data_IF_707695730048
#
_entry.id   IF_707695730048
#
_cell.length_a   1.000
_cell.length_b   1.000
_cell.length_c   1.000
_cell.angle_alpha   90.00
_cell.angle_beta   90.00
_cell.angle_gamma   90.00
#
_symmetry.space_group_name_H-M   'P 1'
#
loop_
_entity.id
_entity.type
_entity.pdbx_description
1 polymer ?
#
# COMPACT_ATOMS: atom_id res chain seq x y z
N UNK A 1 2.56 -28.97 23.81
CA UNK A 1 1.26 -28.48 24.68
C UNK A 1 0.68 -27.38 24.59
N UNK A 2 -0.70 -28.13 23.66
CA UNK A 2 -1.37 -26.33 22.96
C UNK A 2 -1.60 -25.05 24.09
N UNK A 3 -1.11 -24.30 23.75
CA UNK A 3 -1.75 -22.99 24.60
C UNK A 3 -3.05 -22.54 25.25
N UNK A 4 -3.96 -22.70 26.40
CA UNK A 4 -5.18 -22.66 26.94
C UNK A 4 -5.54 -21.35 26.44
N UNK A 5 -4.54 -20.36 26.18
CA UNK A 5 -4.60 -18.69 26.33
C UNK A 5 -4.02 -18.25 25.04
N UNK A 6 -4.48 -17.17 24.00
CA UNK A 6 -3.50 -17.01 23.03
C UNK A 6 -2.45 -16.07 23.75
N UNK A 7 -1.09 -16.59 22.79
CA UNK A 7 0.60 -16.56 23.01
C UNK A 7 0.43 -15.02 22.84
N UNK A 8 -0.30 -14.10 21.70
CA UNK A 8 -0.05 -12.86 21.65
C UNK A 8 -1.38 -12.26 21.00
N UNK A 9 -1.97 -11.13 21.48
CA UNK A 9 -2.81 -10.33 21.23
C UNK A 9 -2.94 -9.17 20.16
N UNK A 10 -3.51 -9.47 19.28
CA UNK A 10 -3.43 -8.40 17.98
C UNK A 10 -3.86 -6.72 18.49
N UNK A 11 -3.09 -6.14 18.61
CA UNK A 11 -3.25 -4.40 18.81
C UNK A 11 -3.27 -4.01 17.68
N UNK A 12 -4.78 -3.35 17.07
CA UNK A 12 -4.47 -2.77 16.11
C UNK A 12 -4.16 -1.28 16.36
N UNK A 13 -2.82 -1.30 14.91
CA UNK A 13 -2.50 0.48 15.06
C UNK A 13 -3.26 1.50 14.17
N UNK A 14 -2.93 2.52 14.72
CA UNK A 14 -3.56 4.08 14.12
C UNK A 14 -3.20 3.93 12.91
N UNK A 15 -4.12 4.05 11.71
CA UNK A 15 -3.59 4.88 10.20
C UNK A 15 -2.91 5.86 10.49
N UNK A 16 -3.30 6.97 10.96
CA UNK A 16 -3.07 8.13 10.57
C UNK A 16 -1.48 8.11 11.86
N UNK A 17 -1.60 7.48 12.50
CA UNK A 17 0.17 7.24 13.48
C UNK A 17 0.92 6.38 12.71
N UNK A 18 0.52 5.66 12.06
CA UNK A 18 1.15 4.74 10.69
C UNK A 18 1.74 5.52 9.52
N UNK A 19 1.00 6.89 8.73
CA UNK A 19 1.13 7.33 8.06
C UNK A 19 2.49 8.50 8.77
N UNK A 20 1.68 8.57 9.52
CA UNK A 20 3.13 10.07 10.73
C UNK A 20 4.37 9.48 11.03
N UNK A 21 4.30 7.96 11.13
CA UNK A 21 5.46 7.21 11.17
C UNK A 21 6.03 7.43 9.60
N UNK A 22 5.89 6.76 9.13
CA UNK A 22 6.03 6.79 7.43
C UNK A 22 6.75 8.20 6.81
N UNK A 23 6.60 9.37 6.81
CA UNK A 23 6.81 10.63 7.00
C UNK A 23 7.56 11.44 7.41
N UNK A 24 7.95 10.87 8.93
CA UNK A 24 8.69 11.35 10.00
C UNK A 24 10.08 10.69 9.36
N UNK A 25 9.74 9.83 8.22
CA UNK A 25 11.09 8.74 8.45
C UNK A 25 12.10 9.62 6.78
N UNK A 26 13.23 9.89 7.35
CA UNK A 26 14.42 10.17 6.34
C UNK A 26 14.11 9.79 4.96
N UNK A 27 13.89 10.69 3.93
CA UNK A 27 14.35 10.20 2.28
C UNK A 27 12.64 9.54 1.70
N UNK A 28 12.25 9.42 2.46
CA UNK A 28 10.95 8.42 2.40
C UNK A 28 9.62 9.76 1.50
N UNK A 29 9.40 10.57 1.97
CA UNK A 29 8.80 11.66 1.07
C UNK A 29 9.47 12.47 0.14
N UNK A 30 10.47 12.54 -0.40
CA UNK A 30 11.71 12.99 -1.15
C UNK A 30 11.31 11.80 -2.35
N UNK A 31 11.28 10.83 -2.00
CA UNK A 31 11.18 9.26 -2.75
C UNK A 31 10.00 9.13 -3.27
N UNK A 32 8.37 9.32 -2.06
CA UNK A 32 7.30 9.79 -2.88
C UNK A 32 6.89 10.93 -3.88
N UNK A 33 7.45 11.73 -3.68
CA UNK A 33 7.13 12.93 -4.28
C UNK A 33 7.95 12.85 -5.61
N UNK A 34 9.19 11.96 -5.85
CA UNK A 34 9.65 11.80 -7.51
C UNK A 34 9.09 11.22 -8.02
N UNK A 35 8.15 10.28 -7.53
CA UNK A 35 7.53 9.16 -8.45
C UNK A 35 6.02 10.30 -8.73
N UNK A 36 5.08 10.71 -8.15
CA UNK A 36 4.36 11.81 -8.37
C UNK A 36 4.91 12.64 -9.45
N UNK A 37 5.73 13.52 -9.40
CA UNK A 37 6.66 13.95 -10.38
C UNK A 37 7.06 13.84 -11.62
N UNK A 38 7.80 12.37 -11.62
CA UNK A 38 8.02 11.19 -12.99
C UNK A 38 6.32 11.43 -13.50
N UNK A 39 5.44 10.92 -12.87
CA UNK A 39 4.05 10.48 -13.54
C UNK A 39 3.13 12.08 -14.42
N UNK A 40 3.88 13.24 -13.64
CA UNK A 40 3.58 14.56 -14.43
C UNK A 40 4.32 15.24 -16.04
N UNK A 41 5.61 14.41 -15.94
CA UNK A 41 6.43 14.75 -16.25
C UNK A 41 5.80 14.08 -18.09
N UNK A 42 5.47 13.00 -17.97
CA UNK A 42 5.26 11.49 -19.22
C UNK A 42 4.38 12.17 -19.73
N UNK A 43 4.47 11.90 -21.53
CA UNK A 43 3.58 12.69 -22.55
C UNK A 43 2.97 10.98 -22.70
N UNK A 44 1.38 11.29 -23.04
CA UNK A 44 1.18 10.06 -23.79
C UNK A 44 1.36 9.25 -25.25
N UNK A 45 2.44 9.97 -25.47
CA UNK A 45 3.22 9.56 -26.53
C UNK A 45 4.17 8.88 -26.52
N UNK A 46 4.66 8.50 -25.23
CA UNK A 46 6.15 8.17 -24.73
C UNK A 46 5.74 6.69 -24.63
N UNK A 47 6.37 6.08 -26.29
CA UNK A 47 6.83 4.65 -25.94
C UNK A 47 8.29 3.64 -25.12
N UNK A 48 7.22 4.12 -23.79
CA UNK A 48 8.53 3.59 -22.79
C UNK A 48 8.17 2.45 -22.15
N UNK A 49 8.52 1.80 -22.08
CA UNK A 49 8.75 0.56 -20.92
C UNK A 49 8.19 0.65 -19.60
N UNK A 50 6.65 0.34 -19.31
CA UNK A 50 6.02 0.66 -17.71
C UNK A 50 7.05 -0.29 -17.13
N UNK A 51 7.50 0.26 -15.90
CA UNK A 51 8.18 -0.57 -14.65
C UNK A 51 7.45 -0.18 -13.36
N UNK A 52 6.51 0.37 -13.08
CA UNK A 52 5.65 0.43 -11.92
C UNK A 52 4.35 1.46 -12.60
N UNK A 53 3.29 0.84 -11.76
CA UNK A 53 2.08 1.44 -11.91
C UNK A 53 1.93 3.05 -12.40
N UNK A 54 3.06 3.75 -11.55
CA UNK A 54 2.92 5.16 -12.01
C UNK A 54 2.93 5.45 -13.33
N UNK A 55 3.47 4.53 -14.15
CA UNK A 55 3.82 4.80 -15.50
C UNK A 55 2.60 4.52 -16.04
N UNK A 56 1.53 4.42 -15.89
CA UNK A 56 -0.09 4.44 -16.36
C UNK A 56 -0.70 5.54 -16.00
N UNK A 57 -1.50 5.35 -17.43
CA UNK A 57 -2.20 6.91 -17.63
C UNK A 57 -3.42 7.62 -16.27
N UNK A 58 -3.19 6.29 -15.68
CA UNK A 58 -4.65 6.46 -14.59
C UNK A 58 -4.07 7.87 -13.65
N UNK A 59 -2.78 7.58 -12.97
CA UNK A 59 -1.98 8.30 -12.05
C UNK A 59 -1.40 9.70 -12.50
N UNK A 60 -1.37 9.93 -13.93
CA UNK A 60 -1.00 10.86 -14.44
C UNK A 60 -3.02 11.92 -14.76
N UNK A 61 -3.51 11.50 -15.27
CA UNK A 61 -4.44 11.80 -15.63
C UNK A 61 -5.78 11.78 -14.56
N UNK A 62 -5.66 11.41 -13.46
CA UNK A 62 -6.47 11.40 -12.17
C UNK A 62 -7.15 12.88 -12.25
N UNK A 63 -7.97 12.93 -12.07
CA UNK A 63 -8.62 14.50 -11.91
C UNK A 63 -9.46 14.85 -10.61
N UNK A 64 -9.07 15.60 -9.77
CA UNK A 64 -9.67 16.03 -8.53
C UNK A 64 -11.14 17.08 -8.98
N UNK A 65 -12.16 17.26 -8.12
CA UNK A 65 -13.33 17.64 -8.48
C UNK A 65 -13.37 19.18 -9.36
N UNK A 66 -12.02 19.76 -9.20
CA UNK A 66 -12.14 21.23 -9.13
C UNK A 66 -11.17 21.25 -11.29
N UNK A 67 -11.17 19.68 -11.65
CA UNK A 67 -10.88 19.26 -13.04
C UNK A 67 -8.94 19.26 -12.85
N UNK A 68 -8.10 19.62 -12.41
CA UNK A 68 -7.02 19.70 -11.92
C UNK A 68 -6.44 18.23 -11.94
N UNK A 69 -5.14 17.68 -12.14
CA UNK A 69 -4.77 16.28 -12.07
C UNK A 69 -4.32 16.22 -11.07
N UNK A 70 -5.01 15.41 -10.18
CA UNK A 70 -5.00 15.41 -8.72
C UNK A 70 -3.21 15.15 -8.35
N UNK A 71 -2.59 13.54 -8.90
CA UNK A 71 -1.22 13.77 -8.11
C UNK A 71 -0.05 14.60 -8.63
N UNK A 72 -0.39 15.57 -9.81
CA UNK A 72 0.28 15.91 -10.46
C UNK A 72 0.66 17.84 -9.99
N UNK A 73 -0.47 18.11 -9.85
CA UNK A 73 -0.69 19.65 -9.76
C UNK A 73 -1.17 20.27 -8.17
N UNK A 74 -0.36 19.76 -7.58
CA UNK A 74 -0.44 20.38 -5.93
C UNK A 74 0.83 20.45 -5.17
N UNK A 75 0.89 21.14 -3.97
CA UNK A 75 1.74 21.20 -3.33
C UNK A 75 1.37 20.52 -1.96
N UNK A 76 0.23 19.27 -1.63
CA UNK A 76 0.59 18.59 -0.94
C UNK A 76 0.81 17.12 -1.18
N UNK A 77 1.04 16.38 0.23
CA UNK A 77 1.35 15.03 0.14
C UNK A 77 0.00 14.07 -0.32
N UNK A 78 -0.04 13.78 -2.05
CA UNK A 78 -0.91 13.08 -2.41
C UNK A 78 -0.63 11.98 -2.40
N UNK A 79 -1.16 10.68 -1.51
CA UNK A 79 -1.11 8.95 -1.70
C UNK A 79 -2.11 8.34 -2.04
N UNK A 80 -1.21 7.37 -2.92
CA UNK A 80 -2.36 6.60 -3.37
C UNK A 80 -2.01 5.49 -2.63
N UNK A 81 -2.91 4.72 -2.18
CA UNK A 81 -2.86 3.29 -1.62
C UNK A 81 -3.70 1.57 -2.59
N UNK A 82 -2.92 0.81 -2.25
CA UNK A 82 -3.29 -0.51 -2.69
C UNK A 82 -4.26 -0.94 -1.08
N UNK A 83 -5.30 -1.60 -1.24
CA UNK A 83 -5.98 -2.58 -0.21
C UNK A 83 -5.91 -3.63 -0.98
N UNK A 84 -5.65 -4.68 -0.11
CA UNK A 84 -5.51 -6.26 -0.37
C UNK A 84 -6.47 -6.78 0.68
N UNK A 85 -7.09 -8.00 -0.25
CA UNK A 85 -7.88 -8.31 1.16
C UNK A 85 -7.97 -10.00 0.44
N UNK A 86 -6.91 -10.94 1.40
CA UNK A 86 -6.62 -12.34 1.10
C UNK A 86 -7.11 -13.18 2.21
N UNK A 87 -7.58 -14.15 1.86
CA UNK A 87 -8.32 -15.43 2.96
C UNK A 87 -7.00 -16.42 2.60
N UNK A 88 -6.50 -17.05 3.81
CA UNK A 88 -5.75 -17.79 3.88
C UNK A 88 -6.25 -19.25 4.94
N UNK A 89 -5.74 -20.46 5.07
CA UNK A 89 -6.05 -21.26 6.10
C UNK A 89 -4.79 -21.25 7.06
N UNK A 90 -5.18 -20.29 8.02
CA UNK A 90 -4.39 -20.34 9.54
C UNK A 90 -3.79 -21.80 10.14
N UNK A 91 -4.22 -22.65 9.73
CA UNK A 91 -3.35 -24.26 9.99
C UNK A 91 -3.00 -24.73 8.89
N UNK A 92 -2.62 -24.02 7.66
CA UNK A 92 -1.62 -24.57 6.43
C UNK A 92 -2.59 -25.36 5.61
N UNK A 93 -2.41 -25.64 4.44
CA UNK A 93 -3.31 -26.24 3.39
C UNK A 93 -2.56 -28.28 3.66
N UNK A 94 -2.96 -28.70 4.50
CA UNK A 94 -2.68 -30.56 4.83
C UNK A 94 -3.83 -30.80 4.07
N UNK A 95 -3.53 -32.09 3.62
CA UNK A 95 -4.56 -33.42 2.69
C UNK A 95 -5.04 -33.43 3.90
N UNK A 96 -6.62 -33.29 4.29
CA UNK A 96 -7.51 -34.00 5.36
C UNK A 96 -7.20 -33.08 7.00
N UNK A 97 -6.19 -31.79 6.60
CA UNK A 97 -6.73 -31.24 7.83
C UNK A 97 -7.65 -30.34 7.39
N UNK A 98 -8.36 -29.83 9.05
CA UNK A 98 -9.48 -28.84 9.89
C UNK A 98 -8.78 -27.91 8.39
N UNK A 99 -10.01 -27.56 7.71
CA UNK A 99 -10.09 -26.14 7.45
C UNK A 99 -10.82 -25.10 7.65
N UNK A 100 -10.00 -23.80 8.36
CA UNK A 100 -10.18 -22.65 8.72
C UNK A 100 -10.35 -21.58 7.40
N UNK A 101 -10.93 -20.47 7.36
CA UNK A 101 -10.07 -19.39 6.48
C UNK A 101 -10.74 -18.11 7.25
N UNK A 102 -8.82 -17.34 7.52
CA UNK A 102 -8.95 -15.72 8.02
C UNK A 102 -8.44 -15.26 7.25
N UNK A 103 -9.05 -14.03 7.46
CA UNK A 103 -8.90 -12.78 6.08
C UNK A 103 -8.02 -11.70 6.28
N UNK A 104 -6.43 -11.49 5.84
CA UNK A 104 -6.12 -10.49 6.43
C UNK A 104 -6.68 -9.20 5.45
N UNK A 105 -6.43 -7.73 5.85
CA UNK A 105 -6.76 -6.88 5.02
C UNK A 105 -5.49 -5.97 5.34
N UNK A 106 -4.59 -6.17 4.29
CA UNK A 106 -3.63 -4.89 4.05
C UNK A 106 -3.69 -3.77 3.26
N UNK A 107 -2.25 -2.75 3.84
CA UNK A 107 -2.62 -1.54 2.57
C UNK A 107 -1.03 -1.45 2.36
N UNK A 108 -0.86 -0.83 1.16
CA UNK A 108 0.59 -0.49 0.77
C UNK A 108 0.63 0.84 0.27
N UNK A 109 1.37 1.90 0.52
CA UNK A 109 1.43 3.23 -0.06
C UNK A 109 2.54 2.89 -1.46
N UNK A 110 1.51 3.10 -2.46
CA UNK A 110 1.72 3.12 -3.78
C UNK A 110 3.12 3.81 -4.40
N UNK A 111 2.53 5.38 -3.75
CA UNK A 111 3.99 5.97 -3.79
C UNK A 111 5.37 5.86 -3.18
N UNK A 112 5.83 5.00 -2.68
CA UNK A 112 6.54 3.88 -2.68
C UNK A 112 7.39 3.24 -3.66
N UNK A 113 8.45 3.07 -3.87
CA UNK A 113 8.81 2.02 -5.38
C UNK A 113 8.97 0.97 -4.67
N UNK A 114 8.45 -0.13 -5.83
CA UNK A 114 8.30 -1.41 -5.55
C UNK A 114 9.43 -2.17 -4.00
N UNK A 115 10.40 -1.87 -5.14
CA UNK A 115 11.55 -2.23 -3.71
C UNK A 115 11.18 -1.96 -2.63
N UNK A 116 11.01 -0.95 -2.07
CA UNK A 116 10.77 -0.62 -0.33
C UNK A 116 8.92 -0.73 -0.17
N UNK A 117 7.78 -0.65 -1.30
CA UNK A 117 6.29 -1.03 -1.09
C UNK A 117 6.22 -1.90 -0.73
N UNK A 118 6.28 -3.25 -0.19
CA UNK A 118 6.16 -4.69 -0.17
C UNK A 118 6.88 -4.79 1.30
N UNK A 119 8.21 -4.12 1.72
CA UNK A 119 8.61 -4.71 3.20
C UNK A 119 7.51 -4.36 3.79
N UNK A 120 8.01 -5.23 5.26
CA UNK A 120 7.05 -5.42 6.03
C UNK A 120 7.13 -4.42 7.21
N UNK A 121 7.62 -3.63 7.09
CA UNK A 121 7.61 -2.32 8.03
C UNK A 121 6.30 -0.83 6.82
N UNK A 122 6.25 -1.32 5.71
CA UNK A 122 5.63 -0.62 4.69
C UNK A 122 4.35 -0.87 4.41
N UNK A 123 3.95 -1.63 5.16
CA UNK A 123 2.58 -2.94 5.11
C UNK A 123 1.94 -1.78 6.47
N UNK A 124 0.77 -2.04 6.12
CA UNK A 124 -0.39 -1.61 7.24
C UNK A 124 -1.30 -2.43 6.84
N UNK A 125 -1.49 -3.34 7.96
CA UNK A 125 -2.25 -3.99 8.54
C UNK A 125 -3.60 -3.74 9.06
N UNK A 126 -4.30 -3.60 8.02
CA UNK A 126 -6.01 -2.70 8.33
C UNK A 126 -6.70 -3.90 9.65
N UNK A 127 -6.41 -4.94 9.33
CA UNK A 127 -7.57 -5.60 10.34
C UNK A 127 -7.61 -7.17 9.71
N UNK A 128 -8.26 -8.11 10.65
CA UNK A 128 -8.30 -9.29 10.70
C UNK A 128 -9.92 -10.01 10.81
N UNK A 129 -10.36 -10.71 9.78
CA UNK A 129 -11.59 -11.13 10.01
C UNK A 129 -11.13 -12.90 9.90
N UNK A 130 -11.95 -13.50 11.32
CA UNK A 130 -11.77 -15.04 11.68
C UNK A 130 -12.64 -15.67 11.14
#
# INVERSE_FOLDING_TARGET
KNPKQPVRKYVHQDMAHWIARMLARPELESVMDSRTRHAGQRSSEDNVDMRDIWDGNIFRDFKDQDGTRFFVETEEGRYAFSLNVDGFNPEGNLHGGRSASVTGIYMVCLNLPVSLRYKAENAYLVGVIP
#
